data_IF_280091599803
#
_entry.id   IF_280091599803
#
_cell.length_a   1.000
_cell.length_b   1.000
_cell.length_c   1.000
_cell.angle_alpha   90.00
_cell.angle_beta   90.00
_cell.angle_gamma   90.00
#
_symmetry.space_group_name_H-M   'P 1'
#
loop_
_entity.id
_entity.type
_entity.pdbx_description
1 polymer ?
#
# COMPACT_ATOMS: atom_id res chain seq x y z
N UNK A 1 24.30 3.46 38.93
CA UNK A 1 23.22 3.16 40.04
C UNK A 1 22.07 4.24 40.31
N UNK A 2 20.66 4.52 39.88
CA UNK A 2 20.08 3.63 39.85
C UNK A 2 19.09 4.21 38.91
N UNK A 3 18.58 3.89 37.45
CA UNK A 3 17.53 2.96 37.23
C UNK A 3 15.99 3.26 37.51
N UNK A 4 15.31 3.14 36.40
CA UNK A 4 13.73 3.41 36.50
C UNK A 4 12.70 4.19 36.86
N UNK A 5 11.49 4.55 36.37
CA UNK A 5 11.05 3.94 35.05
C UNK A 5 9.93 4.79 34.13
N UNK A 6 9.68 4.86 33.43
CA UNK A 6 8.35 4.78 32.99
C UNK A 6 8.05 4.47 31.44
N UNK A 7 7.51 3.26 31.30
CA UNK A 7 6.56 2.33 30.13
C UNK A 7 6.70 2.57 28.61
N UNK A 8 7.35 2.24 27.97
CA UNK A 8 6.93 2.11 26.40
C UNK A 8 5.83 2.13 26.21
N UNK A 9 5.32 3.32 25.81
CA UNK A 9 3.27 3.39 25.30
C UNK A 9 3.43 3.05 23.81
N UNK A 10 2.78 1.50 23.57
CA UNK A 10 2.50 0.89 22.11
C UNK A 10 1.74 2.00 22.29
N UNK A 11 1.64 2.84 20.47
CA UNK A 11 0.66 3.75 19.88
C UNK A 11 -0.44 2.58 19.46
N UNK A 12 -1.65 3.15 19.76
CA UNK A 12 -2.67 2.60 19.18
C UNK A 12 -2.88 2.08 17.73
N UNK A 13 -2.75 1.00 17.79
CA UNK A 13 -2.94 0.67 15.87
C UNK A 13 -4.02 1.64 15.65
N UNK A 14 -4.02 2.33 14.53
CA UNK A 14 -5.33 2.59 13.81
C UNK A 14 -5.97 1.84 13.65
N UNK A 15 -7.21 2.01 13.57
CA UNK A 15 -7.91 1.09 12.45
C UNK A 15 -8.66 1.59 11.37
N UNK A 16 -7.92 1.17 10.41
CA UNK A 16 -8.80 1.76 9.00
C UNK A 16 -9.11 0.36 8.33
N UNK A 17 -10.14 1.03 7.33
CA UNK A 17 -10.81 0.17 7.04
C UNK A 17 -10.54 0.51 5.21
N UNK A 18 -10.73 -0.44 3.98
CA UNK A 18 -10.55 0.11 2.87
C UNK A 18 -11.15 -1.26 2.51
N UNK A 19 -12.34 -0.80 0.97
CA UNK A 19 -13.24 -2.06 0.35
C UNK A 19 -12.92 -1.99 -1.06
N UNK A 20 -12.73 -3.29 -1.66
CA UNK A 20 -12.54 -2.84 -3.02
C UNK A 20 -13.59 -2.22 -4.26
N UNK A 21 -13.18 -1.22 -5.20
CA UNK A 21 -13.69 -0.64 -6.20
C UNK A 21 -14.18 0.59 -6.25
N UNK A 22 -14.85 0.94 -7.32
CA UNK A 22 -14.50 2.55 -7.58
C UNK A 22 -15.69 3.16 -6.07
N UNK A 23 -14.39 3.90 -5.48
CA UNK A 23 -14.68 5.15 -4.79
C UNK A 23 -13.72 6.31 -4.45
N UNK A 24 -14.15 7.32 -3.89
CA UNK A 24 -13.10 8.30 -3.79
C UNK A 24 -11.66 8.36 -3.24
N UNK A 25 -10.92 7.29 -2.76
CA UNK A 25 -10.07 6.72 -2.86
C UNK A 25 -9.18 5.91 -3.87
N UNK A 26 -10.02 5.09 -4.95
CA UNK A 26 -10.02 4.58 -6.27
C UNK A 26 -9.40 5.80 -7.03
N UNK A 27 -10.68 7.18 -7.17
CA UNK A 27 -10.13 8.35 -7.94
C UNK A 27 -9.13 8.68 -7.70
N UNK A 28 -8.56 8.74 -6.19
CA UNK A 28 -7.22 9.07 -5.79
C UNK A 28 -6.04 8.84 -6.18
N UNK A 29 -6.43 7.53 -6.14
CA UNK A 29 -5.24 6.39 -6.94
C UNK A 29 -4.94 6.31 -8.06
N UNK A 30 -6.17 6.46 -9.02
CA UNK A 30 -6.36 6.77 -10.33
C UNK A 30 -5.78 8.36 -11.12
N UNK A 31 -6.23 9.49 -9.93
CA UNK A 31 -5.18 10.48 -10.12
C UNK A 31 -3.38 10.42 -9.72
N UNK A 32 -3.27 9.72 -8.99
CA UNK A 32 -1.76 9.22 -8.33
C UNK A 32 -1.04 8.97 -9.85
N UNK A 33 -1.77 7.95 -10.54
CA UNK A 33 -1.25 7.10 -12.02
C UNK A 33 -1.38 8.25 -12.66
N UNK A 34 -2.16 8.88 -12.94
CA UNK A 34 -2.17 10.08 -14.15
C UNK A 34 -1.09 11.21 -13.91
N UNK A 35 -1.37 11.90 -12.79
CA UNK A 35 -0.68 13.07 -12.94
C UNK A 35 0.51 12.92 -12.18
N UNK A 36 0.77 12.07 -11.19
CA UNK A 36 1.85 12.49 -10.38
C UNK A 36 2.83 11.23 -10.68
N UNK A 37 2.70 9.94 -11.13
CA UNK A 37 3.80 9.22 -11.83
C UNK A 37 3.57 9.31 -13.43
N UNK A 38 2.77 10.07 -14.28
CA UNK A 38 2.27 10.45 -15.39
C UNK A 38 2.21 8.81 -15.94
N UNK A 39 1.80 7.61 -15.60
CA UNK A 39 1.94 6.17 -16.54
C UNK A 39 1.20 6.57 -17.29
N UNK A 40 1.65 5.97 -18.52
CA UNK A 40 1.12 5.73 -19.94
C UNK A 40 -0.04 5.44 -19.64
N UNK A 41 -0.24 4.27 -18.96
CA UNK A 41 -1.05 2.99 -19.03
C UNK A 41 -1.80 3.04 -17.36
N UNK A 42 -3.31 3.21 -17.28
CA UNK A 42 -3.56 3.31 -16.13
C UNK A 42 -3.93 1.81 -15.71
N UNK A 43 -3.56 1.04 -14.58
CA UNK A 43 -3.75 -0.34 -14.34
C UNK A 43 -4.79 -0.55 -13.60
N UNK A 44 -6.01 -1.23 -14.01
CA UNK A 44 -7.57 -1.65 -13.77
C UNK A 44 -7.40 -1.67 -12.40
N UNK A 45 -5.55 -1.99 -11.42
CA UNK A 45 -5.77 -2.62 -9.89
C UNK A 45 -6.32 -1.04 -9.49
N UNK A 46 -5.82 0.41 -9.95
CA UNK A 46 -6.24 1.39 -9.02
C UNK A 46 -7.37 1.90 -8.24
N UNK A 47 -8.15 0.46 -8.48
CA UNK A 47 -9.79 0.51 -7.67
C UNK A 47 -9.45 -0.49 -6.37
N UNK A 48 -8.19 -1.61 -6.51
CA UNK A 48 -8.19 -2.72 -5.66
C UNK A 48 -7.90 -1.88 -4.00
N UNK A 49 -7.52 -3.21 -2.78
CA UNK A 49 -7.36 -2.21 -1.65
C UNK A 49 -6.00 -1.87 -1.47
N UNK A 50 -4.76 -2.71 -2.40
CA UNK A 50 -3.44 -2.47 -2.00
C UNK A 50 -3.05 -1.22 -2.34
N UNK A 51 -3.54 -1.12 -4.10
CA UNK A 51 -3.08 0.26 -4.46
C UNK A 51 -3.63 1.44 -3.57
N UNK A 52 -5.01 1.06 -3.21
CA UNK A 52 -5.49 2.65 -2.77
C UNK A 52 -4.97 2.92 -0.71
N UNK A 53 -4.69 1.65 -0.56
CA UNK A 53 -4.03 1.75 0.74
C UNK A 53 -2.60 2.27 0.36
N UNK A 54 -1.65 1.99 -0.60
CA UNK A 54 -0.61 1.94 -0.83
C UNK A 54 -0.18 4.28 -1.15
N UNK A 55 -1.30 4.30 -2.20
CA UNK A 55 -1.05 5.74 -2.42
C UNK A 55 -2.08 6.45 -1.08
N UNK A 56 -3.06 6.14 -0.29
CA UNK A 56 -2.95 6.94 0.92
C UNK A 56 -1.73 7.03 1.90
N UNK A 57 -0.95 5.75 1.95
CA UNK A 57 0.40 5.66 2.83
C UNK A 57 0.83 6.47 2.49
N UNK A 58 1.55 6.26 1.31
CA UNK A 58 2.44 7.76 0.62
C UNK A 58 1.48 9.40 0.76
N UNK A 59 0.41 9.56 0.68
CA UNK A 59 -0.55 11.11 0.73
C UNK A 59 0.01 11.36 2.57
N UNK A 60 -0.15 10.26 3.48
CA UNK A 60 -0.45 10.78 5.15
C UNK A 60 0.85 10.46 5.45
N UNK A 61 1.90 10.25 4.60
CA UNK A 61 2.94 9.48 5.84
C UNK A 61 3.21 8.42 6.91
N UNK A 62 2.26 7.25 5.95
CA UNK A 62 2.42 6.13 6.42
C UNK A 62 2.95 5.16 6.40
N UNK A 63 4.25 4.99 7.03
CA UNK A 63 5.69 4.18 6.76
C UNK A 63 5.21 2.90 6.86
N UNK A 64 4.40 3.03 7.73
CA UNK A 64 4.52 1.29 7.94
C UNK A 64 2.80 1.18 8.44
N UNK A 65 2.43 0.07 7.42
CA UNK A 65 0.62 -0.85 7.77
C UNK A 65 1.22 -2.19 7.67
N UNK A 66 -0.05 -2.58 8.23
CA UNK A 66 -0.50 -3.69 7.88
C UNK A 66 -2.13 -4.17 7.40
N UNK A 67 -2.20 -4.82 6.12
CA UNK A 67 -3.56 -5.18 5.47
C UNK A 67 -3.61 -6.47 5.68
N UNK A 68 -5.05 -7.00 6.03
CA UNK A 68 -5.21 -8.39 5.78
C UNK A 68 -6.88 -8.30 4.87
N UNK A 69 -6.52 -8.74 3.91
CA UNK A 69 -7.62 -9.24 3.24
C UNK A 69 -8.25 -10.59 2.53
N UNK A 70 -9.07 -10.13 2.12
CA UNK A 70 -10.44 -11.39 2.01
C UNK A 70 -9.65 -12.47 0.42
N UNK A 71 -8.81 -11.68 -0.16
CA UNK A 71 -8.18 -12.08 -1.37
C UNK A 71 -6.80 -12.18 -1.98
N UNK A 72 -5.89 -12.51 -2.79
CA UNK A 72 -4.66 -12.73 -2.86
C UNK A 72 -4.53 -11.45 -3.94
N UNK A 73 -3.12 -10.82 -3.65
CA UNK A 73 -3.04 -9.34 -4.83
C UNK A 73 -2.63 -9.90 -5.94
N UNK A 74 -3.28 -9.40 -7.12
CA UNK A 74 -3.18 -9.99 -8.44
C UNK A 74 -1.96 -9.81 -8.78
N UNK A 75 -1.95 -11.12 -9.51
CA UNK A 75 -0.47 -10.98 -10.11
C UNK A 75 0.04 -10.34 -11.31
N UNK A 76 0.70 -10.45 -12.23
CA UNK A 76 1.48 -10.06 -13.28
C UNK A 76 1.78 -8.52 -13.27
N UNK A 77 2.56 -7.62 -14.40
CA UNK A 77 3.20 -6.47 -14.76
C UNK A 77 2.34 -5.36 -14.15
N UNK A 78 1.08 -5.52 -14.61
CA UNK A 78 0.03 -4.25 -13.81
C UNK A 78 -0.59 -4.57 -12.51
N UNK A 79 -0.36 -5.67 -11.98
CA UNK A 79 -0.78 -6.41 -10.99
C UNK A 79 -0.44 -5.79 -9.49
N UNK A 80 -1.55 -5.45 -8.62
CA UNK A 80 -0.85 -5.25 -7.21
C UNK A 80 0.50 -5.80 -6.73
N UNK A 81 0.69 -7.20 -7.08
CA UNK A 81 1.82 -7.96 -6.31
C UNK A 81 3.01 -7.03 -6.86
N UNK A 82 3.01 -6.67 -8.22
CA UNK A 82 4.22 -5.97 -8.94
C UNK A 82 3.93 -4.39 -8.46
N UNK A 83 2.97 -3.78 -8.32
CA UNK A 83 2.90 -1.99 -8.31
C UNK A 83 2.64 -1.87 -6.94
N UNK A 84 2.12 -2.11 -5.35
CA UNK A 84 2.63 -1.92 -4.59
C UNK A 84 3.45 -0.84 -4.31
N UNK A 85 4.92 -2.18 -4.19
CA UNK A 85 6.45 -1.26 -4.20
C UNK A 85 6.38 -0.25 -4.90
N UNK A 86 6.38 0.22 -6.36
CA UNK A 86 6.37 1.21 -7.23
C UNK A 86 5.35 2.53 -6.33
N UNK A 87 3.95 2.42 -6.05
CA UNK A 87 3.75 3.44 -5.57
C UNK A 87 4.27 3.64 -4.16
N UNK A 88 4.47 2.80 -3.28
CA UNK A 88 5.08 3.42 -1.69
C UNK A 88 6.79 3.94 -2.17
N UNK A 89 6.79 4.96 -1.49
CA UNK A 89 8.21 5.59 -1.69
C UNK A 89 8.93 5.01 -1.00
N UNK A 90 10.47 5.49 -1.04
CA UNK A 90 11.63 4.37 -0.49
C UNK A 90 11.73 4.68 1.35
N UNK A 91 11.56 3.12 1.82
CA UNK A 91 11.55 3.24 3.01
C UNK A 91 10.18 3.07 3.92
N UNK A 92 8.83 3.22 3.06
CA UNK A 92 7.63 2.77 3.18
C UNK A 92 7.80 1.30 3.41
N UNK A 93 6.69 0.92 4.43
CA UNK A 93 6.69 -0.96 4.22
C UNK A 93 5.05 -1.32 4.47
N UNK A 94 4.34 -1.93 3.40
CA UNK A 94 3.18 -2.81 3.56
C UNK A 94 3.49 -3.87 3.99
N UNK A 95 2.65 -4.85 5.07
CA UNK A 95 2.54 -6.08 4.81
C UNK A 95 1.04 -6.59 4.64
N UNK A 96 1.17 -7.34 3.62
CA UNK A 96 -0.11 -8.18 3.50
C UNK A 96 -0.37 -9.42 3.76
N UNK A 97 -1.56 -9.75 4.41
CA UNK A 97 -1.95 -11.07 4.67
C UNK A 97 -3.49 -11.12 3.66
N UNK A 98 -2.95 -12.47 3.18
CA UNK A 98 -4.29 -12.23 1.99
C UNK A 98 -5.25 -13.59 2.65
N UNK A 99 -5.83 -14.81 1.31
CA UNK A 99 -6.38 -16.00 1.34
C UNK A 99 -5.28 -16.86 1.44
N UNK A 100 -5.46 -18.18 1.95
CA UNK A 100 -4.11 -19.21 1.69
C UNK A 100 -3.12 -19.14 1.83
N UNK A 101 -2.93 -18.63 2.73
CA UNK A 101 -1.84 -18.31 3.73
C UNK A 101 -0.69 -17.47 2.95
N UNK A 102 -1.35 -16.67 2.14
CA UNK A 102 -0.54 -15.48 1.26
C UNK A 102 0.32 -14.47 2.21
N UNK A 103 1.15 -14.51 2.22
CA UNK A 103 2.32 -13.44 3.16
C UNK A 103 3.11 -12.28 2.31
N UNK A 104 2.78 -11.14 2.31
CA UNK A 104 4.14 -10.68 1.77
C UNK A 104 4.30 -9.09 2.54
N UNK A 105 5.47 -8.79 2.42
CA UNK A 105 6.33 -7.40 2.59
C UNK A 105 6.22 -6.80 1.41
N UNK A 106 5.70 -5.88 1.29
CA UNK A 106 6.30 -4.85 -0.07
C UNK A 106 7.14 -3.67 0.24
N UNK A 107 8.59 -3.18 0.07
CA UNK A 107 9.11 -2.44 0.48
C UNK A 107 9.08 -1.51 -0.67
N UNK A 108 8.83 -0.02 -0.41
CA UNK A 108 8.58 0.97 -1.37
C UNK A 108 9.97 1.10 -1.80
N UNK A 109 10.13 2.04 -2.84
CA UNK A 109 11.51 2.25 -3.83
C UNK A 109 11.40 1.50 -5.29
N UNK A 110 10.38 0.27 -5.18
CA UNK A 110 10.19 -0.36 -6.63
C UNK A 110 10.28 0.28 -8.03
N UNK A 111 10.88 -0.05 -8.94
CA UNK A 111 10.45 0.33 -10.24
C UNK A 111 9.91 -0.88 -11.03
N UNK A 112 9.25 0.03 -11.91
CA UNK A 112 8.56 -0.90 -13.01
C UNK A 112 8.87 -0.67 -14.82
N UNK A 113 8.36 -1.56 -15.31
CA UNK A 113 9.41 -1.19 -16.59
C UNK A 113 7.82 -1.01 -17.59
N UNK A 114 6.47 -1.23 -17.09
CA UNK A 114 5.07 -1.04 -17.51
C UNK A 114 4.68 0.29 -17.04
N UNK A 115 5.19 0.76 -15.75
CA UNK A 115 4.73 2.01 -15.12
C UNK A 115 6.13 2.85 -14.84
N UNK A 116 6.31 4.20 -15.56
CA UNK A 116 7.74 5.14 -15.79
C UNK A 116 7.63 5.47 -14.09
#
# INVERSE_FOLDING_TARGET
MVSRHTAGGSTPTARYTEVSGADAKGKQALRFFAEELKARRIPTTVTDVEIKLAVHMRKNGIRSATLVLNNVPCKGPMGCDALVSVVLPPGYMLTVYGTDGFRREYRGGGTSKWVP
#
